data_IF_723812843216
#
_entry.id   IF_723812843216
#
_cell.length_a   1.000
_cell.length_b   1.000
_cell.length_c   1.000
_cell.angle_alpha   90.00
_cell.angle_beta   90.00
_cell.angle_gamma   90.00
#
_symmetry.space_group_name_H-M   'P 1'
#
loop_
_entity.id
_entity.type
_entity.pdbx_description
1 polymer ?
#
# COMPACT_ATOMS: atom_id res chain seq x y z
N UNK A 1 7.87 37.68 -12.66
CA UNK A 1 9.01 36.97 -11.65
C UNK A 1 9.89 36.76 -12.68
N UNK A 2 11.31 36.52 -11.70
CA UNK A 2 12.35 36.01 -13.33
C UNK A 2 12.18 34.42 -13.65
N UNK A 3 11.98 33.86 -14.35
CA UNK A 3 11.56 32.85 -14.96
C UNK A 3 13.48 31.70 -14.35
N UNK A 4 13.11 30.89 -13.71
CA UNK A 4 13.69 29.84 -13.59
C UNK A 4 14.49 29.31 -15.12
N UNK A 5 15.91 29.13 -15.16
CA UNK A 5 16.40 28.63 -16.39
C UNK A 5 16.04 26.91 -16.48
N UNK A 6 15.62 26.89 -17.96
CA UNK A 6 15.13 25.49 -18.03
C UNK A 6 16.63 24.19 -18.10
N UNK A 7 17.66 24.85 -18.13
CA UNK A 7 19.14 24.26 -17.62
C UNK A 7 19.10 24.04 -16.03
N UNK A 8 18.44 25.06 -15.26
CA UNK A 8 18.75 25.32 -13.73
C UNK A 8 17.40 24.22 -13.39
N UNK A 9 16.31 24.32 -14.16
CA UNK A 9 14.81 23.47 -13.05
C UNK A 9 15.31 22.57 -13.62
N UNK A 10 16.06 21.80 -15.32
CA UNK A 10 16.38 20.22 -14.92
C UNK A 10 17.24 19.88 -13.49
N UNK A 11 18.19 20.59 -13.41
CA UNK A 11 19.18 20.42 -12.40
C UNK A 11 18.60 19.77 -11.27
N UNK A 12 17.67 20.71 -10.50
CA UNK A 12 16.78 21.32 -9.51
C UNK A 12 15.53 19.99 -9.33
N UNK A 13 15.07 19.68 -10.88
CA UNK A 13 14.15 19.01 -10.99
C UNK A 13 14.54 17.49 -10.61
N UNK A 14 16.10 16.64 -11.02
CA UNK A 14 16.11 15.66 -10.84
C UNK A 14 17.05 15.54 -9.31
N UNK A 15 17.90 16.27 -8.46
CA UNK A 15 17.96 16.63 -7.13
C UNK A 15 16.77 16.36 -5.80
N UNK A 16 15.58 16.57 -6.55
CA UNK A 16 14.55 16.70 -5.63
C UNK A 16 14.10 15.23 -6.52
N UNK A 17 13.66 15.04 -7.23
CA UNK A 17 12.97 13.14 -7.96
C UNK A 17 14.36 12.46 -7.42
N UNK A 18 15.88 12.70 -6.97
CA UNK A 18 16.87 11.66 -6.49
C UNK A 18 16.35 11.49 -4.81
N UNK A 19 15.95 12.26 -4.44
CA UNK A 19 15.54 12.48 -2.70
C UNK A 19 13.98 11.86 -2.89
N UNK A 20 12.96 11.86 -3.74
CA UNK A 20 11.98 11.30 -3.25
C UNK A 20 11.78 9.44 -3.86
N UNK A 21 12.42 9.73 -4.53
CA UNK A 21 12.89 7.74 -5.01
C UNK A 21 13.81 7.59 -4.16
N UNK A 22 14.40 8.08 -3.51
CA UNK A 22 15.46 7.32 -1.46
C UNK A 22 14.05 7.20 -0.96
N UNK A 23 13.23 8.16 -0.65
CA UNK A 23 12.40 7.81 -0.16
C UNK A 23 11.07 7.25 -0.53
N UNK A 24 10.61 6.78 -1.50
CA UNK A 24 9.90 5.69 -2.21
C UNK A 24 10.76 4.32 -2.15
N UNK A 25 11.84 4.08 -2.63
CA UNK A 25 12.66 2.91 -2.21
C UNK A 25 12.45 2.50 -0.66
N UNK A 26 12.94 3.37 0.29
CA UNK A 26 12.75 3.28 1.53
C UNK A 26 11.02 2.47 1.91
N UNK A 27 10.09 3.12 1.46
CA UNK A 27 8.77 2.73 1.40
C UNK A 27 8.76 1.67 0.70
N UNK A 28 9.12 1.34 -0.13
CA UNK A 28 9.21 -0.25 -1.00
C UNK A 28 9.59 -1.16 -0.34
N UNK A 29 10.91 -0.82 0.86
CA UNK A 29 11.01 -1.96 1.72
C UNK A 29 10.41 -2.04 2.63
N UNK A 30 9.72 -0.86 3.39
CA UNK A 30 9.14 -1.09 4.15
C UNK A 30 7.78 -1.89 3.89
N UNK A 31 7.00 -2.15 2.57
CA UNK A 31 5.99 -2.52 2.21
C UNK A 31 6.53 -4.15 1.76
N UNK A 32 7.30 -4.48 1.36
CA UNK A 32 7.31 -5.58 1.28
C UNK A 32 8.05 -6.78 2.48
N UNK A 33 8.84 -5.74 3.49
CA UNK A 33 8.74 -6.67 4.91
C UNK A 33 7.66 -6.51 5.30
N UNK A 34 6.46 -4.75 5.69
CA UNK A 34 4.96 -5.33 5.78
C UNK A 34 4.28 -6.77 5.57
N UNK A 35 4.33 -6.99 4.20
CA UNK A 35 3.69 -7.84 3.46
C UNK A 35 4.61 -9.30 3.79
N UNK A 36 5.81 -9.59 3.78
CA UNK A 36 6.76 -11.03 4.57
C UNK A 36 6.52 -11.42 5.87
N UNK A 37 6.49 -10.14 6.82
CA UNK A 37 6.64 -10.62 8.31
C UNK A 37 5.39 -11.43 8.40
N UNK A 38 5.83 -12.52 9.10
CA UNK A 38 4.75 -13.75 9.18
C UNK A 38 3.42 -14.10 8.74
N UNK A 39 3.74 -14.00 7.39
CA UNK A 39 3.18 -14.91 6.55
C UNK A 39 3.63 -15.63 5.71
N UNK A 40 3.03 -17.12 5.47
CA UNK A 40 3.53 -18.00 4.41
C UNK A 40 3.59 -17.23 2.83
N UNK A 41 4.46 -17.89 2.68
CA UNK A 41 4.96 -16.62 0.94
C UNK A 41 3.52 -17.03 -0.29
N UNK A 42 2.38 -18.31 0.33
CA UNK A 42 1.16 -17.97 -0.65
C UNK A 42 0.33 -17.85 -0.06
N UNK A 43 0.24 -17.29 1.04
CA UNK A 43 -1.08 -16.20 1.67
C UNK A 43 -0.62 -14.55 1.35
N UNK A 44 0.29 -14.19 0.34
CA UNK A 44 0.69 -12.86 0.13
C UNK A 44 -0.13 -12.98 -1.52
N UNK A 45 -1.19 -11.57 -1.49
CA UNK A 45 -1.68 -11.36 -2.73
C UNK A 45 -1.31 -11.01 -3.87
N UNK A 46 -0.69 -12.02 -4.72
CA UNK A 46 0.29 -11.93 -5.63
C UNK A 46 0.10 -10.70 -6.43
N UNK A 47 -0.90 -10.35 -7.02
CA UNK A 47 -1.33 -9.21 -7.71
C UNK A 47 -0.62 -7.63 -7.36
N UNK A 48 -1.21 -7.39 -5.76
CA UNK A 48 -0.36 -6.36 -5.28
C UNK A 48 0.95 -6.76 -4.94
N UNK A 49 1.88 -7.80 -4.94
CA UNK A 49 3.49 -7.48 -5.18
C UNK A 49 4.05 -7.48 -6.75
N UNK A 50 3.45 -7.58 -7.03
CA UNK A 50 3.42 -7.76 -8.78
C UNK A 50 3.34 -5.82 -8.97
N UNK A 51 2.44 -5.30 -8.98
CA UNK A 51 2.38 -3.90 -8.99
C UNK A 51 2.88 -3.24 -7.97
N UNK A 52 3.91 -3.55 -7.10
CA UNK A 52 4.89 -3.48 -6.00
C UNK A 52 5.77 -3.09 -7.02
N UNK A 53 6.49 -4.10 -7.42
CA UNK A 53 7.60 -4.47 -7.84
C UNK A 53 7.26 -3.38 -9.29
N UNK A 54 6.16 -3.63 -10.38
CA UNK A 54 6.17 -2.81 -11.12
C UNK A 54 6.82 -1.27 -11.26
N UNK A 55 5.85 -0.38 -10.10
CA UNK A 55 5.63 0.85 -9.49
C UNK A 55 7.62 1.42 -9.19
N UNK A 56 8.23 0.73 -8.84
CA UNK A 56 9.36 0.51 -8.57
C UNK A 56 10.05 0.53 -9.59
N UNK A 57 9.73 -0.49 -10.24
CA UNK A 57 10.46 -0.47 -12.16
C UNK A 57 10.79 0.65 -12.65
N UNK A 58 9.02 1.05 -12.37
CA UNK A 58 8.89 2.17 -13.60
C UNK A 58 9.57 3.70 -13.15
N UNK A 59 9.94 3.81 -11.66
CA UNK A 59 11.08 4.71 -10.90
C UNK A 59 11.93 4.58 -11.37
N UNK A 60 12.48 3.30 -11.13
CA UNK A 60 14.12 3.39 -11.41
C UNK A 60 14.64 3.65 -12.56
N UNK A 61 13.68 2.82 -13.48
CA UNK A 61 13.68 3.65 -15.68
C UNK A 61 13.95 5.33 -15.50
N UNK A 62 12.91 5.74 -14.61
CA UNK A 62 12.17 7.07 -14.83
C UNK A 62 14.03 8.27 -14.11
N UNK A 63 14.37 7.39 -13.05
CA UNK A 63 15.64 8.47 -12.70
C UNK A 63 16.73 7.79 -13.56
N UNK A 64 16.92 6.78 -14.05
CA UNK A 64 18.05 6.48 -14.52
C UNK A 64 18.22 7.27 -16.14
N UNK A 65 16.91 7.85 -16.62
CA UNK A 65 16.17 8.31 -18.18
C UNK A 65 16.95 9.90 -17.76
N UNK A 66 16.40 10.38 -16.46
CA UNK A 66 16.30 11.62 -16.00
C UNK A 66 17.90 11.97 -16.19
N UNK A 67 18.43 11.15 -15.72
CA UNK A 67 20.09 11.30 -15.33
C UNK A 67 20.84 10.85 -16.56
N UNK A 68 20.37 10.46 -17.51
CA UNK A 68 21.08 10.28 -18.61
C UNK A 68 20.58 11.62 -19.81
N UNK A 69 19.59 12.05 -19.17
CA UNK A 69 18.81 12.94 -20.09
C UNK A 69 19.75 14.57 -19.71
N UNK A 70 20.16 14.80 -18.37
CA UNK A 70 21.11 15.64 -17.37
C UNK A 70 22.76 15.34 -18.07
N UNK A 71 22.80 13.83 -18.49
CA UNK A 71 24.24 14.12 -18.87
C UNK A 71 24.69 14.24 -20.52
N UNK A 72 23.29 14.13 -21.26
CA UNK A 72 23.36 14.46 -22.51
C UNK A 72 23.00 16.48 -22.55
N UNK A 73 22.26 16.69 -21.97
CA UNK A 73 22.09 18.50 -21.81
C UNK A 73 23.40 19.00 -21.75
N UNK A 74 23.80 19.07 -20.24
CA UNK A 74 25.14 19.79 -19.43
C UNK A 74 25.96 19.15 -20.17
N UNK A 75 26.50 17.79 -20.71
CA UNK A 75 27.97 17.35 -20.70
C UNK A 75 27.92 16.78 -22.36
N UNK A 76 27.26 16.25 -22.73
CA UNK A 76 27.09 15.88 -24.01
C UNK A 76 27.07 16.59 -25.58
N UNK A 77 25.73 17.47 -25.43
CA UNK A 77 25.59 18.48 -26.44
C UNK A 77 25.48 19.94 -25.75
N UNK A 78 26.26 20.41 -24.61
CA UNK A 78 26.34 21.57 -24.04
C UNK A 78 26.51 22.54 -24.86
N UNK A 79 28.08 23.04 -26.03
CA UNK A 79 28.03 23.39 -26.84
C UNK A 79 27.74 23.28 -28.41
N UNK A 80 27.16 22.18 -28.41
CA UNK A 80 26.76 21.41 -29.77
C UNK A 80 25.05 21.29 -29.98
N UNK A 81 24.23 21.57 -29.27
CA UNK A 81 22.95 22.03 -29.34
C UNK A 81 22.55 23.03 -29.86
N UNK A 82 22.21 23.38 -31.32
CA UNK A 82 21.26 25.20 -31.44
C UNK A 82 20.37 25.56 -30.20
N UNK A 83 21.19 27.25 -30.18
CA UNK A 83 20.11 27.68 -28.68
C UNK A 83 21.12 26.94 -27.22
N UNK A 84 21.89 25.96 -27.37
CA UNK A 84 22.82 25.40 -26.12
C UNK A 84 21.96 24.83 -25.06
N UNK A 85 22.54 24.35 -24.34
CA UNK A 85 21.79 23.72 -23.10
C UNK A 85 19.99 23.53 -22.49
N UNK A 86 19.26 24.99 -22.36
CA UNK A 86 18.46 25.67 -22.10
C UNK A 86 17.61 24.89 -23.26
N UNK A 87 18.04 25.46 -24.74
CA UNK A 87 17.23 24.95 -25.21
C UNK A 87 16.81 23.03 -25.44
N UNK A 88 17.75 22.57 -25.57
CA UNK A 88 18.01 20.99 -25.40
C UNK A 88 16.72 20.86 -24.25
N UNK A 89 16.91 21.29 -23.03
CA UNK A 89 16.03 21.07 -21.85
C UNK A 89 14.54 21.08 -22.05
N UNK A 90 14.55 22.36 -22.73
CA UNK A 90 12.74 23.28 -23.34
C UNK A 90 12.27 22.27 -24.64
N UNK A 91 12.90 21.14 -25.32
CA UNK A 91 12.58 20.29 -26.25
C UNK A 91 11.78 19.45 -25.72
N UNK A 92 10.50 19.23 -25.85
CA UNK A 92 9.51 18.19 -25.83
C UNK A 92 9.72 17.37 -26.81
N UNK A 93 10.74 17.29 -27.73
CA UNK A 93 10.16 16.17 -28.87
C UNK A 93 11.44 15.38 -28.96
N UNK A 94 12.40 15.30 -27.78
CA UNK A 94 13.38 14.43 -27.22
C UNK A 94 13.28 13.45 -26.56
N UNK A 95 13.67 12.50 -27.55
CA UNK A 95 12.83 10.61 -27.11
C UNK A 95 12.87 10.68 -25.39
N UNK A 96 14.14 11.20 -24.48
CA UNK A 96 14.55 11.01 -23.27
C UNK A 96 13.10 11.87 -22.60
N UNK A 97 12.97 12.97 -22.96
CA UNK A 97 11.52 13.63 -22.17
C UNK A 97 10.49 12.64 -22.98
N UNK A 98 10.21 12.38 -24.20
CA UNK A 98 9.33 10.98 -24.70
C UNK A 98 9.14 9.94 -23.77
N UNK A 99 10.14 9.22 -23.33
CA UNK A 99 10.31 8.25 -22.62
C UNK A 99 10.01 8.65 -21.03
N UNK A 100 10.34 9.35 -20.26
CA UNK A 100 9.84 9.76 -19.35
C UNK A 100 8.04 9.91 -19.12
N UNK A 101 7.63 11.03 -20.27
CA UNK A 101 6.37 11.50 -19.98
C UNK A 101 4.93 9.91 -20.20
N UNK A 102 6.14 9.03 -21.34
CA UNK A 102 5.74 7.69 -21.36
C UNK A 102 5.16 6.79 -19.95
N UNK A 103 6.74 7.09 -19.24
CA UNK A 103 6.91 6.40 -18.22
C UNK A 103 5.89 7.08 -16.76
N UNK A 104 5.77 8.30 -16.76
CA UNK A 104 4.89 8.73 -15.75
C UNK A 104 3.21 8.55 -16.08
N UNK A 105 2.70 8.24 -17.55
CA UNK A 105 1.49 7.90 -17.99
C UNK A 105 1.15 6.19 -17.40
N UNK A 106 2.13 5.36 -17.67
CA UNK A 106 2.35 3.76 -17.50
C UNK A 106 1.85 4.10 -16.37
N UNK A 107 2.71 4.68 -15.20
CA UNK A 107 2.84 4.45 -13.83
C UNK A 107 1.47 5.17 -12.81
N UNK A 108 1.05 6.04 -13.68
CA UNK A 108 -0.16 6.73 -13.46
C UNK A 108 -1.34 5.55 -13.86
N UNK A 109 -1.33 4.96 -14.87
CA UNK A 109 -2.61 4.43 -15.06
C UNK A 109 -2.98 2.66 -14.61
N UNK A 110 -1.40 2.22 -14.12
CA UNK A 110 -1.30 1.12 -13.13
C UNK A 110 -1.63 1.70 -11.76
N UNK A 111 -1.66 2.85 -11.11
CA UNK A 111 -1.88 2.94 -10.08
C UNK A 111 -3.09 3.57 -10.05
N UNK A 112 -3.98 4.10 -10.54
CA UNK A 112 -5.52 3.93 -10.50
C UNK A 112 -5.95 3.43 -10.82
N UNK A 113 -5.46 1.78 -11.82
CA UNK A 113 -6.28 0.59 -12.15
C UNK A 113 -6.26 -0.21 -10.73
N UNK A 114 -5.08 -0.10 -10.10
CA UNK A 114 -5.09 -0.87 -8.30
C UNK A 114 -6.04 -0.24 -7.51
N UNK A 115 -6.30 1.18 -7.59
CA UNK A 115 -7.29 2.30 -6.46
C UNK A 115 -8.41 1.78 -7.04
N UNK A 116 -9.04 1.72 -8.43
CA UNK A 116 -10.38 1.67 -8.99
C UNK A 116 -10.63 -0.19 -8.44
N UNK A 117 -9.58 -1.45 -9.03
CA UNK A 117 -9.56 -2.60 -8.71
C UNK A 117 -9.81 -2.79 -6.88
N UNK A 118 -9.09 -1.63 -6.11
CA UNK A 118 -9.75 -2.09 -4.47
C UNK A 118 -10.70 -1.40 -4.32
N UNK A 119 -11.40 -0.57 -4.75
CA UNK A 119 -13.11 -0.37 -5.22
C UNK A 119 -13.59 -1.03 -5.26
N UNK A 120 -13.85 -1.97 -6.44
CA UNK A 120 -14.49 -3.21 -6.85
C UNK A 120 -14.24 -4.03 -5.66
N UNK A 121 -13.40 -4.61 -5.50
CA UNK A 121 -12.93 -5.22 -3.39
C UNK A 121 -14.13 -4.93 -2.82
N UNK A 122 -13.96 -3.71 -2.48
CA UNK A 122 -14.70 -3.06 -1.20
C UNK A 122 -15.81 -2.97 -1.26
N UNK A 123 -16.75 -2.42 -2.73
CA UNK A 123 -18.15 -2.47 -2.89
C UNK A 123 -18.75 -3.16 -3.61
N UNK A 124 -18.40 -4.05 -4.29
CA UNK A 124 -19.08 -5.10 -4.28
C UNK A 124 -19.99 -5.32 -5.31
N UNK A 125 -19.92 -4.22 -6.45
CA UNK A 125 -21.29 -3.46 -7.35
C UNK A 125 -20.28 -3.01 -8.24
N UNK A 126 -21.00 -3.23 -9.56
CA UNK A 126 -19.84 -2.66 -10.53
C UNK A 126 -20.21 -1.03 -11.19
N UNK A 127 -21.70 -1.17 -10.17
CA UNK A 127 -22.60 0.36 -10.83
C UNK A 127 -21.86 1.48 -10.43
N UNK A 128 -20.89 1.67 -9.36
CA UNK A 128 -20.43 2.43 -8.64
C UNK A 128 -19.13 2.95 -9.31
N UNK A 129 -18.55 1.88 -10.48
CA UNK A 129 -17.12 1.96 -10.13
C UNK A 129 -17.28 2.12 -12.08
N UNK A 130 -18.47 2.15 -12.71
CA UNK A 130 -18.89 2.96 -14.02
C UNK A 130 -17.92 4.10 -14.20
N UNK A 131 -18.42 5.35 -13.30
CA UNK A 131 -17.46 6.20 -13.50
C UNK A 131 -16.24 6.50 -13.33
N UNK A 132 -15.40 5.95 -12.37
CA UNK A 132 -14.22 5.85 -12.18
C UNK A 132 -13.23 5.46 -13.33
N UNK A 133 -13.92 4.42 -14.04
CA UNK A 133 -13.22 3.65 -15.12
C UNK A 133 -13.85 4.27 -16.76
N UNK A 134 -14.34 5.17 -15.76
CA UNK A 134 -14.49 5.42 -17.65
C UNK A 134 -13.52 6.98 -17.61
N UNK A 135 -13.47 7.72 -16.56
CA UNK A 135 -12.38 8.82 -16.05
C UNK A 135 -10.97 8.10 -16.21
N UNK A 136 -10.84 6.89 -16.09
CA UNK A 136 -9.72 6.01 -16.18
C UNK A 136 -9.61 5.71 -17.61
N UNK A 137 -10.24 5.28 -18.47
CA UNK A 137 -10.26 5.42 -19.88
C UNK A 137 -9.89 6.30 -20.82
N UNK A 138 -10.87 7.21 -19.87
CA UNK A 138 -9.95 8.83 -20.63
C UNK A 138 -8.91 9.40 -20.41
N UNK A 139 -8.27 8.79 -19.18
CA UNK A 139 -7.10 9.20 -18.94
C UNK A 139 -5.83 8.50 -20.07
N UNK A 140 -6.01 7.11 -20.25
CA UNK A 140 -5.58 6.14 -21.34
C UNK A 140 -5.32 7.52 -22.68
N UNK A 141 -6.23 7.46 -22.89
CA UNK A 141 -6.78 8.26 -24.25
C UNK A 141 -6.01 9.40 -24.21
N UNK A 142 -6.08 10.31 -23.22
CA UNK A 142 -5.22 12.13 -23.20
C UNK A 142 -4.10 11.67 -23.21
N UNK A 143 -3.61 10.78 -22.45
CA UNK A 143 -2.19 10.71 -22.33
C UNK A 143 -1.23 10.23 -23.35
N UNK A 144 -2.08 9.25 -24.15
CA UNK A 144 -1.67 8.53 -25.47
C UNK A 144 -1.27 9.69 -26.38
N UNK A 145 -2.63 10.66 -27.17
CA UNK A 145 -2.82 11.72 -27.29
C UNK A 145 -1.55 12.87 -27.12
N UNK A 146 -1.07 12.98 -25.70
CA UNK A 146 -0.40 13.90 -24.96
C UNK A 146 1.43 13.19 -25.90
N UNK A 147 1.39 12.20 -25.45
CA UNK A 147 2.77 11.76 -26.02
C UNK A 147 3.31 11.79 -27.41
N UNK A 148 1.96 11.21 -28.09
CA UNK A 148 1.95 11.13 -29.60
C UNK A 148 2.38 12.58 -30.31
N UNK A 149 0.91 14.08 -29.72
CA UNK A 149 1.31 15.19 -30.19
C UNK A 149 2.50 15.73 -29.57
N UNK A 150 3.60 15.29 -28.48
CA UNK A 150 4.57 15.71 -28.40
C UNK A 150 5.77 15.39 -29.31
N UNK A 151 5.57 13.72 -30.08
CA UNK A 151 6.82 13.00 -30.60
C UNK A 151 6.48 13.71 -32.26
N UNK A 152 5.26 14.18 -32.52
CA UNK A 152 5.02 14.76 -34.01
C UNK A 152 5.02 16.37 -34.01
N UNK A 153 5.27 17.00 -32.85
CA UNK A 153 5.76 18.84 -33.18
C UNK A 153 6.34 19.13 -34.06
N UNK A 154 7.56 18.13 -34.29
CA UNK A 154 8.70 18.54 -35.07
C UNK A 154 8.87 18.18 -36.08
N UNK A 155 7.66 16.80 -36.52
CA UNK A 155 7.36 16.30 -37.62
C UNK A 155 6.85 16.56 -38.72
N UNK A 156 5.82 17.37 -38.32
CA UNK A 156 5.03 18.38 -39.33
C UNK A 156 4.43 19.91 -38.83
N UNK A 157 4.37 20.83 -38.98
CA UNK A 157 3.92 21.79 -38.34
C UNK A 157 2.31 22.16 -38.69
N UNK A 158 1.96 22.02 -39.83
CA UNK A 158 0.45 21.62 -40.43
C UNK A 158 -0.21 20.61 -39.80
N UNK A 159 0.00 19.56 -38.81
CA UNK A 159 -0.44 18.71 -38.11
C UNK A 159 -1.62 19.28 -37.17
N UNK A 160 -2.82 19.45 -37.36
CA UNK A 160 -3.97 20.23 -36.31
C UNK A 160 -3.60 19.58 -35.57
N UNK A 161 -3.02 18.00 -35.29
CA UNK A 161 -2.93 17.43 -33.79
C UNK A 161 -1.82 17.96 -33.13
N UNK A 162 -1.08 18.64 -33.45
CA UNK A 162 0.10 19.22 -33.04
C UNK A 162 0.02 20.76 -32.14
N UNK A 163 -1.23 21.15 -32.87
CA UNK A 163 -1.77 22.55 -32.54
C UNK A 163 -2.93 22.62 -31.05
N UNK A 164 -3.42 21.19 -31.10
CA UNK A 164 -4.04 20.95 -29.58
C UNK A 164 -3.08 20.03 -28.39
N UNK A 165 -1.98 20.27 -28.47
CA UNK A 165 -1.62 19.19 -27.20
C UNK A 165 -1.46 19.66 -26.07
N UNK A 166 -1.58 21.00 -25.73
CA UNK A 166 -1.90 21.80 -24.30
C UNK A 166 -3.43 21.14 -24.32
N UNK A 167 -4.12 20.95 -24.99
CA UNK A 167 -5.76 20.75 -24.47
C UNK A 167 -5.57 19.17 -24.15
N UNK A 168 -4.53 18.28 -25.09
CA UNK A 168 -4.77 16.93 -24.24
C UNK A 168 -3.57 16.63 -22.82
N UNK A 169 -2.87 17.14 -23.03
CA UNK A 169 -2.24 17.83 -21.84
C UNK A 169 -3.45 18.11 -20.17
N UNK A 170 -3.93 19.38 -20.76
CA UNK A 170 -5.24 19.97 -19.45
C UNK A 170 -5.81 18.49 -19.42
N UNK A 171 -6.88 17.91 -20.14
CA UNK A 171 -7.50 16.94 -20.63
C UNK A 171 -7.15 15.49 -19.39
N UNK A 172 -6.22 15.52 -19.85
CA UNK A 172 -4.49 14.33 -19.00
C UNK A 172 -5.03 14.92 -17.52
N UNK A 173 -4.10 15.92 -16.99
CA UNK A 173 -4.37 16.39 -16.06
C UNK A 173 -6.05 16.30 -14.79
N UNK A 174 -6.51 17.23 -15.63
CA UNK A 174 -8.73 16.95 -15.18
C UNK A 174 -8.47 16.10 -14.95
N UNK A 175 -8.42 14.52 -16.30
CA UNK A 175 -8.97 13.37 -15.99
C UNK A 175 -8.33 12.80 -14.56
N UNK A 176 -6.81 12.86 -14.43
CA UNK A 176 -6.35 11.94 -13.74
C UNK A 176 -6.53 12.58 -12.15
N UNK A 177 -6.75 14.14 -12.02
CA UNK A 177 -7.74 14.35 -10.73
C UNK A 177 -8.83 13.86 -10.35
N UNK A 178 -9.82 13.65 -11.46
CA UNK A 178 -11.11 13.58 -11.18
C UNK A 178 -11.15 12.09 -10.81
N UNK A 179 -10.46 11.14 -11.26
CA UNK A 179 -10.53 9.51 -11.22
C UNK A 179 -9.56 9.53 -9.82
N UNK A 180 -8.41 10.33 -9.77
CA UNK A 180 -8.05 10.07 -8.24
C UNK A 180 -9.06 10.61 -7.05
N UNK A 181 -9.56 11.66 -7.31
CA UNK A 181 -10.95 12.17 -6.01
C UNK A 181 -12.09 11.06 -5.62
N UNK A 182 -12.63 11.02 -7.57
CA UNK A 182 -13.72 10.01 -6.71
C UNK A 182 -13.24 8.52 -6.85
N UNK A 183 -12.16 8.11 -6.94
CA UNK A 183 -11.55 6.57 -6.60
C UNK A 183 -11.50 6.85 -5.03
N UNK A 184 -10.87 7.66 -4.39
CA UNK A 184 -10.73 7.79 -3.04
C UNK A 184 -11.61 8.62 -2.46
N UNK A 185 -12.23 8.91 -2.83
CA UNK A 185 -13.31 9.55 -1.70
C UNK A 185 -14.67 8.24 -1.97
N UNK A 186 -14.58 7.60 -2.82
CA UNK A 186 -15.33 5.89 -2.51
C UNK A 186 -15.01 5.31 -1.65
N UNK A 187 -13.04 4.92 -1.96
CA UNK A 187 -12.81 4.31 -0.58
C UNK A 187 -13.13 4.77 0.64
N UNK A 188 -12.72 6.17 0.99
CA UNK A 188 -13.38 6.58 2.16
C UNK A 188 -14.40 6.55 2.74
N UNK A 189 -15.61 6.97 2.11
CA UNK A 189 -16.82 6.93 2.29
C UNK A 189 -17.20 5.32 2.40
N UNK A 190 -16.74 4.12 1.77
CA UNK A 190 -17.06 2.65 2.24
C UNK A 190 -16.65 2.16 3.25
N UNK A 191 -15.27 2.64 3.28
CA UNK A 191 -14.92 2.44 5.25
C UNK A 191 -15.19 2.79 5.83
N UNK A 192 -15.98 4.52 5.98
CA UNK A 192 -16.45 4.93 6.84
C UNK A 192 -17.58 4.32 7.24
N UNK A 193 -18.44 3.61 6.21
CA UNK A 193 -19.82 3.32 6.40
C UNK A 193 -19.53 1.83 6.88
N UNK A 194 -18.28 1.25 6.66
CA UNK A 194 -18.24 -0.46 7.62
C UNK A 194 -17.76 -0.06 9.07
N UNK A 195 -17.42 0.92 9.55
CA UNK A 195 -16.97 1.99 10.64
C UNK A 195 -18.17 2.00 11.59
N UNK A 196 -19.16 2.79 10.58
CA UNK A 196 -20.80 3.35 11.22
C UNK A 196 -21.09 2.29 11.43
N UNK A 197 -21.09 1.11 10.59
CA UNK A 197 -22.02 -0.73 11.34
C UNK A 197 -21.31 -0.87 12.06
N UNK A 198 -20.12 -1.42 12.28
CA UNK A 198 -19.08 -2.45 13.20
C UNK A 198 -19.16 -1.13 14.23
N UNK A 199 -19.27 0.05 14.43
CA UNK A 199 -19.25 0.36 16.00
C UNK A 199 -20.92 0.92 16.23
N UNK A 200 -22.09 0.59 15.70
CA UNK A 200 -23.28 0.54 16.15
C UNK A 200 -23.36 -1.06 16.82
N UNK A 201 -22.24 -2.17 16.83
CA UNK A 201 -22.12 -3.28 17.73
C UNK A 201 -21.15 -3.46 17.99
N UNK A 202 -20.47 -2.52 18.78
CA UNK A 202 -19.08 -2.20 19.67
C UNK A 202 -19.18 -0.86 20.46
N UNK A 203 -19.34 -1.45 21.67
CA UNK A 203 -18.73 0.17 22.41
C UNK A 203 -17.10 0.16 22.87
N UNK A 204 -16.57 -0.22 21.61
CA UNK A 204 -14.88 0.41 21.39
C UNK A 204 -14.29 1.29 20.75
N UNK A 205 -13.41 1.59 20.76
CA UNK A 205 -13.15 2.90 19.93
C UNK A 205 -12.96 2.73 17.83
N UNK A 206 -13.00 3.03 17.80
CA UNK A 206 -13.05 3.29 16.06
C UNK A 206 -11.48 2.99 15.75
N UNK A 207 -11.22 1.64 14.50
CA UNK A 207 -10.16 1.09 14.27
C UNK A 207 -9.53 1.42 13.14
N UNK A 208 -10.43 1.90 12.33
CA UNK A 208 -10.31 2.47 10.47
C UNK A 208 -10.44 3.87 10.30
N UNK A 209 -10.54 3.97 11.66
CA UNK A 209 -10.69 5.89 11.35
C UNK A 209 -9.30 6.33 11.12
N UNK A 210 -8.31 5.92 11.24
CA UNK A 210 -6.67 5.94 10.42
C UNK A 210 -6.31 5.63 9.85
N UNK A 211 -7.28 4.07 9.24
CA UNK A 211 -7.12 4.34 8.00
C UNK A 211 -7.95 4.96 6.90
N UNK A 212 -8.60 6.10 6.79
CA UNK A 212 -9.54 6.83 6.61
C UNK A 212 -8.74 8.08 6.31
N UNK A 213 -7.90 8.58 7.68
CA UNK A 213 -7.04 9.70 7.45
C UNK A 213 -5.77 8.96 6.66
N UNK A 214 -5.12 8.62 6.51
CA UNK A 214 -4.13 7.83 5.39
C UNK A 214 -4.75 7.79 4.41
N UNK A 215 -5.76 7.48 3.69
CA UNK A 215 -6.29 7.64 2.41
C UNK A 215 -6.31 8.69 1.98
N UNK A 216 -7.49 9.89 2.70
CA UNK A 216 -6.84 11.26 2.52
C UNK A 216 -5.66 11.88 2.86
N UNK A 217 -4.63 11.71 3.39
CA UNK A 217 -3.61 12.17 3.33
C UNK A 217 -2.48 12.05 1.90
N UNK A 218 -2.81 10.67 1.89
CA UNK A 218 -2.44 10.06 -0.03
C UNK A 218 -2.98 10.46 -1.06
N UNK A 219 -4.50 10.89 -0.49
CA UNK A 219 -5.18 11.51 -2.27
C UNK A 219 -4.46 13.19 -2.05
N UNK A 220 -4.66 13.29 -0.96
CA UNK A 220 -4.25 14.86 -0.71
C UNK A 220 -2.86 15.43 -1.29
N UNK A 221 -2.21 14.69 -0.80
CA UNK A 221 -0.49 15.01 -1.17
C UNK A 221 -0.59 14.54 -3.09
N UNK A 222 -1.30 13.85 -3.67
CA UNK A 222 -1.19 13.39 -5.15
C UNK A 222 -2.29 15.03 -6.00
N UNK A 223 -3.15 15.15 -5.25
CA UNK A 223 -4.27 15.87 -5.91
C UNK A 223 -3.08 17.54 -6.13
N UNK A 224 -2.58 18.13 -4.60
CA UNK A 224 -1.90 19.00 -3.91
C UNK A 224 -0.37 19.07 -5.39
N UNK A 225 -0.05 18.16 -6.03
CA UNK A 225 1.42 17.86 -6.58
C UNK A 225 0.44 17.97 -8.18
N UNK A 226 -1.08 17.37 -8.17
CA UNK A 226 -1.08 17.78 -10.04
C UNK A 226 -2.11 19.13 -9.86
N UNK A 227 -2.02 19.77 -8.90
CA UNK A 227 -2.66 21.24 -8.88
C UNK A 227 -1.86 22.27 -9.30
N UNK A 228 -0.38 21.72 -8.30
CA UNK A 228 0.71 22.66 -9.05
C UNK A 228 0.66 22.79 -10.15
N UNK A 229 1.10 20.95 -10.58
CA UNK A 229 1.19 20.78 -12.32
C UNK A 229 0.41 21.83 -12.89
N UNK A 230 -0.76 21.64 -12.58
CA UNK A 230 -1.55 22.42 -13.17
C UNK A 230 -1.62 24.30 -13.59
N UNK A 231 -1.05 24.79 -12.49
CA UNK A 231 -0.39 25.53 -12.52
C UNK A 231 0.72 26.28 -13.37
N UNK A 232 1.83 25.57 -12.77
CA UNK A 232 3.14 25.62 -13.47
C UNK A 232 3.21 25.31 -15.15
N UNK A 233 2.08 24.75 -15.61
CA UNK A 233 1.64 24.44 -17.24
C UNK A 233 1.13 25.83 -17.21
N UNK A 234 -0.15 26.21 -16.55
CA UNK A 234 -0.82 26.98 -17.28
C UNK A 234 0.02 28.28 -17.12
N UNK A 235 0.92 28.66 -16.52
CA UNK A 235 1.29 29.93 -16.14
C UNK A 235 2.94 29.99 -17.17
N UNK A 236 3.02 28.70 -18.16
CA UNK A 236 4.09 28.68 -19.31
C UNK A 236 5.67 28.49 -18.40
N UNK A 237 5.81 28.20 -16.72
CA UNK A 237 6.53 28.27 -16.29
C UNK A 237 7.44 26.90 -16.46
N UNK A 238 8.99 27.25 -16.37
CA UNK A 238 10.17 25.81 -15.93
C UNK A 238 9.67 25.44 -14.52
N UNK A 239 8.65 25.63 -14.25
CA UNK A 239 8.93 24.94 -12.76
C UNK A 239 7.64 23.05 -12.98
N UNK A 240 6.64 23.83 -14.18
CA UNK A 240 6.68 22.39 -15.13
C UNK A 240 7.19 21.15 -15.03
N UNK A 241 8.58 21.31 -15.44
CA UNK A 241 9.46 20.27 -15.51
C UNK A 241 9.75 19.23 -14.06
N UNK A 242 10.22 20.13 -13.01
CA UNK A 242 10.16 20.20 -11.89
C UNK A 242 8.67 19.28 -11.36
N UNK A 243 7.88 19.98 -11.44
CA UNK A 243 6.67 19.02 -10.95
C UNK A 243 6.52 17.65 -11.47
N UNK A 244 6.79 17.52 -12.77
CA UNK A 244 6.38 16.27 -13.44
C UNK A 244 7.23 15.09 -13.51
N UNK A 245 8.75 15.37 -13.07
CA UNK A 245 9.76 14.61 -12.73
C UNK A 245 9.68 14.45 -11.08
N UNK A 246 8.76 15.05 -10.26
CA UNK A 246 8.73 14.60 -9.13
C UNK A 246 7.05 13.77 -8.50
N UNK A 247 6.56 13.88 -10.02
CA UNK A 247 5.55 13.37 -9.95
C UNK A 247 5.17 11.66 -9.51
N UNK A 248 6.32 10.81 -10.40
CA UNK A 248 6.42 9.29 -10.34
C UNK A 248 6.84 8.75 -8.91
N UNK A 249 8.04 9.84 -7.77
CA UNK A 249 7.79 8.81 -6.80
C UNK A 249 6.81 9.21 -6.02
N UNK A 250 6.57 10.27 -6.09
CA UNK A 250 5.00 10.68 -5.21
C UNK A 250 3.64 9.91 -5.86
N UNK A 251 3.58 9.63 -6.77
CA UNK A 251 3.04 7.78 -7.58
C UNK A 251 3.31 6.79 -6.41
N UNK A 252 4.16 6.29 -6.36
CA UNK A 252 4.83 5.30 -5.69
C UNK A 252 4.70 5.25 -4.26
N UNK A 253 5.17 6.53 -3.54
CA UNK A 253 5.23 6.95 -2.44
C UNK A 253 3.51 6.94 -1.34
N UNK A 254 2.74 7.41 -2.32
CA UNK A 254 1.48 6.88 -1.75
C UNK A 254 0.51 5.87 -2.23
N UNK A 255 0.87 4.83 -3.22
CA UNK A 255 0.71 4.04 -3.15
C UNK A 255 1.30 3.12 -2.10
N UNK A 256 2.57 2.76 -1.73
CA UNK A 256 3.00 2.63 -0.35
C UNK A 256 2.47 2.48 0.78
N UNK A 257 2.07 4.26 0.86
CA UNK A 257 1.49 4.55 2.34
C UNK A 257 0.12 3.44 2.79
N UNK A 258 -0.80 3.92 1.52
CA UNK A 258 -1.92 3.19 1.34
C UNK A 258 -2.13 1.83 2.02
N UNK A 259 -0.65 0.84 1.17
CA UNK A 259 -0.20 -0.54 1.17
C UNK A 259 -0.15 -0.90 2.91
N UNK A 260 0.96 -0.48 3.27
CA UNK A 260 1.40 -0.63 4.65
C UNK A 260 0.47 -0.19 5.30
N UNK A 261 0.05 0.91 5.32
CA UNK A 261 -1.78 1.01 6.13
C UNK A 261 -2.86 0.16 5.83
N UNK A 262 -3.21 -0.65 5.07
CA UNK A 262 -4.59 -1.75 4.72
C UNK A 262 -3.54 -3.00 5.58
N UNK A 263 -2.17 -3.11 5.30
CA UNK A 263 -1.57 -4.54 5.74
C UNK A 263 -1.27 -4.41 7.54
N UNK A 264 -0.87 -3.56 7.58
CA UNK A 264 -0.85 -2.94 8.96
C UNK A 264 -2.65 -3.02 10.15
N UNK A 265 -3.77 -2.73 9.49
CA UNK A 265 -4.54 -3.15 10.33
C UNK A 265 -5.62 -4.04 9.77
N UNK A 266 -5.07 -5.12 9.05
CA UNK A 266 -5.69 -6.70 8.40
C UNK A 266 -4.96 -7.34 9.33
N UNK A 267 -3.29 -7.05 9.76
CA UNK A 267 -2.67 -7.31 10.92
C UNK A 267 -3.39 -7.58 12.34
N UNK A 268 -4.18 -5.74 12.73
CA UNK A 268 -4.50 -5.96 13.71
C UNK A 268 -5.46 -6.71 13.99
N UNK A 269 -6.35 -7.01 13.27
CA UNK A 269 -7.58 -7.54 12.90
C UNK A 269 -7.58 -8.66 13.36
N UNK A 270 -6.79 -9.85 12.76
CA UNK A 270 -6.13 -11.32 12.50
C UNK A 270 -5.70 -11.41 13.89
N UNK A 271 -4.58 -10.54 14.32
CA UNK A 271 -4.29 -10.58 16.04
C UNK A 271 -5.51 -10.30 17.04
N UNK A 272 -6.12 -9.39 16.89
CA UNK A 272 -7.60 -9.79 18.19
C UNK A 272 -8.53 -10.68 17.70
N UNK A 273 -8.41 -11.24 16.34
CA UNK A 273 -9.39 -12.62 16.07
C UNK A 273 -8.55 -13.71 17.20
N UNK A 274 -7.67 -13.88 16.84
CA UNK A 274 -6.47 -14.93 17.70
C UNK A 274 -6.35 -14.66 19.12
N UNK A 275 -6.57 -13.18 19.44
CA UNK A 275 -6.65 -13.43 21.29
C UNK A 275 -7.98 -13.79 21.64
N UNK A 276 -9.37 -13.38 21.01
CA UNK A 276 -10.39 -13.70 21.24
C UNK A 276 -11.13 -14.98 21.21
N UNK A 277 -10.04 -15.73 20.01
CA UNK A 277 -10.50 -17.45 20.25
C UNK A 277 -10.15 -17.96 21.30
N UNK A 278 -8.65 -17.83 21.70
CA UNK A 278 -8.02 -17.69 22.80
C UNK A 278 -8.51 -17.88 24.14
N UNK A 279 -8.95 -16.43 24.42
CA UNK A 279 -9.78 -16.21 25.79
C UNK A 279 -11.37 -17.47 25.72
N UNK A 280 -12.24 -17.07 24.46
CA UNK A 280 -13.43 -18.07 24.34
C UNK A 280 -13.05 -19.78 24.29
N UNK A 281 -11.65 -19.98 24.25
CA UNK A 281 -11.26 -21.47 24.37
C UNK A 281 -11.07 -21.55 25.74
N UNK A 282 -10.75 -20.48 26.44
CA UNK A 282 -10.02 -20.35 28.00
C UNK A 282 -11.62 -20.60 28.90
N UNK A 283 -12.38 -19.69 28.23
CA UNK A 283 -13.58 -19.58 28.87
C UNK A 283 -14.69 -20.96 28.78
N UNK A 284 -14.87 -21.59 27.77
CA UNK A 284 -14.74 -22.60 27.61
C UNK A 284 -14.41 -24.04 28.17
N UNK A 285 -13.56 -23.76 28.85
CA UNK A 285 -12.49 -24.92 29.45
C UNK A 285 -12.72 -24.32 31.21
N UNK A 286 -13.65 -23.17 31.09
CA UNK A 286 -14.01 -23.04 32.69
C UNK A 286 -15.38 -23.41 32.54
N UNK A 287 -16.21 -23.10 31.79
CA UNK A 287 -17.29 -23.65 31.88
C UNK A 287 -18.22 -25.31 31.81
N UNK A 288 -17.26 -25.79 31.30
CA UNK A 288 -16.97 -27.25 31.81
C UNK A 288 -16.97 -27.22 33.72
N UNK A 289 -17.97 -27.37 34.45
CA UNK A 289 -18.39 -28.01 35.42
C UNK A 289 -18.31 -29.31 35.26
N UNK A 290 -17.73 -30.50 35.88
CA UNK A 290 -17.59 -31.48 36.10
C UNK A 290 -19.22 -31.33 37.16
N UNK A 291 -19.82 -32.27 36.74
CA UNK A 291 -21.14 -32.40 38.19
C UNK A 291 -20.03 -33.48 39.20
N UNK A 292 -19.78 -32.51 40.35
CA UNK A 292 -19.35 -33.59 41.44
C UNK A 292 -20.64 -33.65 42.15
N UNK A 293 -19.95 -35.52 41.69
CA UNK A 293 -21.21 -36.51 42.45
C UNK A 293 -20.88 -36.38 43.57
N UNK A 294 -21.82 -36.09 44.60
CA UNK A 294 -21.83 -36.50 46.09
C UNK A 294 -20.44 -37.67 46.42
N UNK A 295 -19.63 -37.59 46.68
CA UNK A 295 -18.73 -38.69 47.41
C UNK A 295 -19.10 -38.57 48.56
N UNK A 296 -20.04 -40.05 48.65
CA UNK A 296 -20.55 -40.84 49.83
C UNK A 296 -19.13 -41.37 50.83
N UNK A 297 -18.84 -40.89 51.70
CA UNK A 297 -17.81 -40.91 52.63
C UNK A 297 -18.72 -41.93 53.20
N UNK A 298 -18.18 -43.23 53.53
CA UNK A 298 -18.85 -44.14 54.35
C UNK A 298 -17.42 -43.98 55.42
N UNK A 299 -17.83 -43.23 57.06
CA UNK A 299 -17.34 -42.72 57.92
C UNK A 299 -16.99 -44.31 58.52
N UNK A 300 -16.39 -45.09 58.61
CA UNK A 300 -16.39 -46.41 59.50
C UNK A 300 -15.64 -45.50 60.76
N UNK A 301 -16.55 -45.27 61.82
CA UNK A 301 -16.51 -45.12 63.16
C UNK A 301 -15.99 -45.97 64.15
N UNK A 302 -14.80 -45.84 64.38
CA UNK A 302 -14.22 -46.87 65.30
C UNK A 302 -14.14 -46.60 66.63
N UNK A 303 -15.05 -46.94 67.09
CA UNK A 303 -15.33 -47.04 68.47
C UNK A 303 -14.17 -47.53 69.70
N UNK A 304 -13.38 -46.62 70.18
CA UNK A 304 -12.42 -47.05 71.22
C UNK A 304 -13.03 -47.38 72.19
N UNK A 305 -13.21 -49.16 72.20
CA UNK A 305 -13.64 -49.37 73.81
C UNK A 305 -12.45 -49.86 74.64
N UNK A 306 -11.93 -49.16 75.62
CA UNK A 306 -11.23 -49.06 76.45
C UNK A 306 -11.16 -50.72 76.92
N UNK A 307 -10.48 -51.30 76.98
CA UNK A 307 -10.39 -52.32 77.98
C UNK A 307 -9.01 -53.07 77.72
N UNK A 308 -8.30 -53.26 79.10
CA UNK A 308 -7.18 -53.43 79.73
C UNK A 308 -6.68 -54.78 79.72
N UNK A 309 -5.97 -55.50 78.34
CA UNK A 309 -5.21 -56.61 79.12
C UNK A 309 -4.02 -57.15 77.98
N UNK A 310 -3.23 -57.53 79.02
CA UNK A 310 -1.54 -58.46 78.65
C UNK A 310 -0.88 -58.85 77.00
N UNK A 311 0.24 -58.53 76.80
CA UNK A 311 1.24 -59.08 76.16
C UNK A 311 0.91 -59.58 75.20
N UNK A 312 1.64 -59.84 73.50
CA UNK A 312 3.27 -59.99 73.71
C UNK A 312 3.77 -59.38 72.05
N UNK A 313 5.39 -59.10 72.55
CA UNK A 313 5.71 -58.91 71.47
C UNK A 313 5.85 -59.35 69.98
N UNK A 314 6.30 -58.71 68.44
CA UNK A 314 6.73 -59.57 67.57
C UNK A 314 6.85 -58.39 66.51
N UNK A 315 8.24 -58.64 65.79
CA UNK A 315 8.71 -57.53 64.97
C UNK A 315 7.84 -57.80 63.18
N UNK A 316 7.87 -56.48 62.72
CA UNK A 316 7.98 -56.67 61.44
C UNK A 316 8.72 -55.20 60.63
N UNK A 317 9.53 -55.10 59.71
CA UNK A 317 9.79 -54.03 59.12
C UNK A 317 9.12 -53.47 57.73
N UNK A 318 9.62 -51.96 58.03
CA UNK A 318 8.83 -51.61 56.35
C UNK A 318 10.11 -51.42 55.58
N UNK A 319 10.10 -50.51 54.47
CA UNK A 319 8.64 -50.75 53.26
C UNK A 319 8.90 -51.48 51.98
N UNK A 320 8.43 -51.60 50.93
CA UNK A 320 7.81 -50.30 50.04
C UNK A 320 7.34 -50.84 48.93
N UNK A 321 6.65 -49.84 48.42
CA UNK A 321 5.72 -49.53 47.09
C UNK A 321 5.95 -49.55 45.85
N UNK A 322 5.63 -49.99 44.80
CA UNK A 322 5.32 -49.06 43.64
C UNK A 322 6.05 -49.69 42.11
N UNK A 323 5.03 -49.99 41.38
CA UNK A 323 4.99 -50.86 39.62
C UNK A 323 4.15 -49.75 39.33
N UNK A 324 3.86 -49.67 38.04
CA UNK A 324 4.67 -49.76 36.49
C UNK A 324 5.54 -48.57 36.28
N UNK A 325 5.66 -48.10 34.88
CA UNK A 325 6.04 -48.89 33.64
C UNK A 325 4.72 -48.98 33.30
N UNK A 326 4.56 -48.75 31.30
CA UNK A 326 5.50 -48.44 30.08
C UNK A 326 4.43 -47.85 29.30
N UNK A 327 4.93 -46.72 28.27
CA UNK A 327 5.71 -46.85 26.96
C UNK A 327 4.32 -46.91 25.96
N UNK A 328 4.54 -46.56 24.71
CA UNK A 328 4.16 -46.51 23.52
C UNK A 328 2.79 -45.89 22.87
N UNK A 329 2.58 -44.88 22.41
CA UNK A 329 2.64 -45.41 20.41
C UNK A 329 0.97 -45.34 20.20
N UNK A 330 0.25 -45.41 18.95
CA UNK A 330 0.65 -44.84 17.79
C UNK A 330 -0.13 -44.02 16.60
N UNK A 331 -0.33 -43.87 15.61
CA UNK A 331 -0.49 -43.38 14.83
C UNK A 331 -1.72 -42.17 14.41
N UNK A 332 -2.25 -41.86 13.35
CA UNK A 332 -2.72 -40.62 13.29
C UNK A 332 -3.54 -41.07 11.78
N UNK A 333 -4.76 -41.46 10.51
CA UNK A 333 -4.67 -41.98 9.50
C UNK A 333 -6.29 -40.56 9.18
#
# INVERSE_FOLDING_TARGET
MGDLPADASALMSAVLESILYGFSLLMFIGTVWALSYKRRMRDINRPIAVVAILLLLASTVHMVVTIIRIENGLVKYRDTWPNGPAAFFADVTEKTYLINHALYIFQTVLADGVMIHRCYVLWQSTRVIILPSLLWCSNIVTGIRAVYGNSQATANPDNVFAVDVEKWIIAFIFSTLATNLSCSGLLVYRVWMIERRVAKLRASKSHLMPIVRVLVDAAALYSVMLFGFLICFLTASNGESVLSDMALPIISITFYMVLIRITINCRYYISTASTRRTTEEMEQGHVQRYPIRPLEVHISQFTQNDNPSSYKVGNEDRPSTGIAKESQKDICT
#
